data_IF_185609426988
#
_entry.id   IF_185609426988
#
_cell.length_a   1.000
_cell.length_b   1.000
_cell.length_c   1.000
_cell.angle_alpha   90.00
_cell.angle_beta   90.00
_cell.angle_gamma   90.00
#
_symmetry.space_group_name_H-M   'P 1'
#
loop_
_entity.id
_entity.type
_entity.pdbx_description
1 polymer ?
#
# COMPACT_ATOMS: atom_id res chain seq x y z
N UNK A 1 0.01 -10.70 -1.70
CA UNK A 1 0.51 -10.63 -0.74
C UNK A 1 -0.57 -10.06 0.23
N UNK A 2 -1.37 -9.94 1.17
CA UNK A 2 -1.71 -9.39 2.20
C UNK A 2 -0.53 -9.00 3.42
N UNK A 3 0.12 -8.31 3.33
CA UNK A 3 1.06 -7.98 4.46
C UNK A 3 0.23 -7.44 5.82
N UNK A 4 -0.32 -8.10 6.98
CA UNK A 4 -0.74 -7.37 8.35
C UNK A 4 0.26 -7.02 9.43
N UNK A 5 0.06 -5.19 9.95
CA UNK A 5 0.59 -5.19 11.05
C UNK A 5 -0.04 -6.11 12.17
N UNK A 6 0.53 -5.98 13.38
CA UNK A 6 0.34 -6.82 14.90
C UNK A 6 -0.86 -6.46 15.34
N UNK A 7 -1.35 -5.10 15.30
CA UNK A 7 -2.83 -4.82 15.97
C UNK A 7 -4.11 -4.84 14.73
N UNK A 8 -3.87 -5.51 13.79
CA UNK A 8 -4.53 -5.66 12.49
C UNK A 8 -5.22 -6.91 12.62
N UNK A 9 -4.99 -7.74 13.40
CA UNK A 9 -4.90 -9.35 13.83
C UNK A 9 -5.84 -9.73 13.74
N UNK A 10 -7.37 -8.73 14.53
CA UNK A 10 -8.71 -9.32 14.39
C UNK A 10 -9.51 -8.73 12.83
N UNK A 11 -8.43 -8.15 12.47
CA UNK A 11 -9.00 -7.93 10.60
C UNK A 11 -8.49 -9.08 9.91
N UNK A 12 -7.57 -9.42 10.07
CA UNK A 12 -6.65 -10.50 9.61
C UNK A 12 -7.52 -11.76 9.45
N UNK A 13 -8.09 -12.26 10.73
CA UNK A 13 -8.61 -13.34 10.95
C UNK A 13 -10.22 -13.32 10.37
N UNK A 14 -10.57 -11.96 10.00
CA UNK A 14 -12.07 -12.19 9.24
C UNK A 14 -11.82 -12.50 8.03
N UNK A 15 -10.52 -11.81 7.55
CA UNK A 15 -10.16 -11.79 6.09
C UNK A 15 -9.92 -13.27 5.85
N UNK A 16 -9.35 -14.09 6.38
CA UNK A 16 -8.84 -15.30 5.89
C UNK A 16 -10.41 -16.10 6.32
N UNK A 17 -11.23 -15.93 6.84
CA UNK A 17 -11.91 -16.57 6.88
C UNK A 17 -13.16 -16.30 5.86
N UNK A 18 -13.20 -14.87 5.40
CA UNK A 18 -13.80 -14.88 4.10
C UNK A 18 -13.20 -15.58 2.96
N UNK A 19 -11.97 -15.56 2.89
CA UNK A 19 -11.18 -16.17 1.56
C UNK A 19 -11.50 -17.72 1.85
N UNK A 20 -11.55 -18.32 2.69
CA UNK A 20 -12.29 -20.01 2.88
C UNK A 20 -13.49 -19.82 2.28
N UNK A 21 -14.47 -19.46 3.06
CA UNK A 21 -15.84 -19.14 2.65
C UNK A 21 -15.94 -19.06 0.94
N UNK A 22 -14.98 -17.95 0.25
CA UNK A 22 -15.12 -17.88 -0.84
C UNK A 22 -14.62 -19.00 -1.61
N UNK A 23 -13.68 -19.70 -1.31
CA UNK A 23 -13.17 -20.58 -1.59
C UNK A 23 -14.18 -22.04 -1.97
N UNK A 24 -14.97 -21.99 -0.91
CA UNK A 24 -15.82 -23.26 -0.73
C UNK A 24 -17.31 -23.12 -1.75
N UNK A 25 -17.33 -21.65 -2.08
CA UNK A 25 -18.74 -20.98 -3.18
C UNK A 25 -18.23 -21.17 -4.28
N UNK A 26 -16.58 -21.07 -4.35
CA UNK A 26 -15.97 -21.17 -5.82
C UNK A 26 -16.37 -22.92 -6.15
N UNK A 27 -16.26 -23.46 -5.30
CA UNK A 27 -16.61 -24.97 -5.42
C UNK A 27 -17.67 -25.68 -6.19
N UNK A 28 -18.75 -24.77 -5.76
CA UNK A 28 -20.15 -25.33 -5.98
C UNK A 28 -21.09 -24.92 -4.56
N UNK A 29 -20.59 -24.21 -3.85
CA UNK A 29 -21.58 -23.45 -2.49
C UNK A 29 -22.58 -22.71 -2.97
N UNK A 30 -23.91 -22.62 -1.95
CA UNK A 30 -24.93 -22.60 -1.91
C UNK A 30 -25.35 -20.73 -1.63
N UNK A 31 -26.03 -20.14 -2.14
CA UNK A 31 -26.16 -19.07 -2.04
C UNK A 31 -26.45 -18.08 -0.68
N UNK A 32 -26.43 -19.14 -0.34
CA UNK A 32 -26.58 -18.76 2.27
C UNK A 32 -25.03 -18.08 2.34
N UNK A 33 -23.91 -18.70 1.56
CA UNK A 33 -23.02 -18.23 1.75
C UNK A 33 -22.20 -17.35 1.48
N UNK A 34 -23.24 -17.04 0.07
CA UNK A 34 -22.47 -15.47 -0.39
C UNK A 34 -23.15 -14.49 0.55
N UNK A 35 -24.25 -14.20 1.08
CA UNK A 35 -25.11 -13.44 1.65
C UNK A 35 -24.07 -12.96 3.51
N UNK A 36 -23.76 -14.37 3.86
CA UNK A 36 -22.43 -14.50 5.01
C UNK A 36 -21.07 -13.81 4.76
N UNK A 37 -20.43 -13.99 3.77
CA UNK A 37 -19.50 -13.71 2.73
C UNK A 37 -19.56 -12.03 2.84
N UNK A 38 -20.78 -11.17 2.00
CA UNK A 38 -20.91 -9.80 2.36
C UNK A 38 -21.03 -8.78 3.69
N UNK A 39 -21.92 -10.25 4.58
CA UNK A 39 -21.75 -9.69 6.05
C UNK A 39 -20.51 -9.41 6.65
N UNK A 40 -19.72 -10.60 6.08
CA UNK A 40 -18.31 -10.47 7.04
C UNK A 40 -17.36 -9.67 6.33
N UNK A 41 -17.43 -9.09 4.67
CA UNK A 41 -17.12 -8.25 4.56
C UNK A 41 -17.33 -6.80 4.79
N UNK A 42 -18.24 -6.70 5.22
CA UNK A 42 -19.09 -5.03 5.84
C UNK A 42 -18.71 -4.90 7.28
N UNK A 43 -18.49 -6.51 7.99
CA UNK A 43 -17.66 -5.95 9.07
C UNK A 43 -16.40 -6.12 9.10
N UNK A 44 -15.51 -6.60 8.59
CA UNK A 44 -14.02 -6.42 8.54
C UNK A 44 -13.62 -4.93 8.23
N UNK A 45 -14.04 -4.63 7.11
CA UNK A 45 -14.15 -3.17 6.63
C UNK A 45 -14.30 -1.50 7.84
N UNK A 46 -16.03 -2.21 8.05
CA UNK A 46 -15.89 -1.12 9.79
C UNK A 46 -15.22 -1.35 10.57
N UNK A 47 -14.25 -2.53 10.67
CA UNK A 47 -13.44 -2.69 12.29
C UNK A 47 -11.98 -1.99 11.41
N UNK A 48 -11.77 -2.35 10.23
CA UNK A 48 -10.75 -1.85 9.85
C UNK A 48 -10.54 -0.09 9.70
N UNK A 49 -12.00 0.41 9.40
CA UNK A 49 -11.95 1.79 9.36
C UNK A 49 -11.81 2.17 10.76
N UNK A 50 -12.32 1.69 11.80
CA UNK A 50 -12.50 2.17 13.35
C UNK A 50 -11.15 1.97 14.10
N UNK A 51 -10.12 0.91 13.40
CA UNK A 51 -9.17 0.39 13.75
C UNK A 51 -7.69 2.09 13.22
N UNK A 52 -8.12 2.01 11.85
CA UNK A 52 -7.43 3.42 11.43
C UNK A 52 -7.65 4.43 11.93
N UNK A 53 -9.26 4.85 12.46
CA UNK A 53 -9.74 6.17 12.30
C UNK A 53 -8.99 6.43 14.19
N UNK A 54 -8.72 5.64 14.89
CA UNK A 54 -8.13 5.41 16.49
C UNK A 54 -6.41 5.34 17.06
N UNK A 55 -5.87 5.13 16.02
CA UNK A 55 -4.78 4.65 15.73
C UNK A 55 -3.16 5.64 16.75
N UNK A 56 -3.00 4.72 18.01
CA UNK A 56 -2.16 5.20 18.70
C UNK A 56 -0.58 5.72 17.88
N UNK A 57 -0.05 6.47 18.56
CA UNK A 57 1.10 6.95 18.09
C UNK A 57 2.24 6.35 17.40
N UNK A 58 2.43 5.11 18.08
CA UNK A 58 3.40 3.46 18.07
C UNK A 58 2.86 2.81 16.18
N UNK A 59 1.72 2.82 16.74
CA UNK A 59 0.76 2.18 15.69
C UNK A 59 0.78 2.76 13.95
N UNK A 60 0.69 4.60 14.29
CA UNK A 60 1.17 5.03 12.87
C UNK A 60 2.50 5.09 12.96
N UNK A 61 3.75 4.86 13.27
CA UNK A 61 5.25 4.61 13.20
C UNK A 61 5.28 3.63 12.36
N UNK A 62 4.20 2.19 12.79
CA UNK A 62 4.80 0.98 12.30
C UNK A 62 3.83 1.05 10.66
N UNK A 63 2.57 1.59 10.52
CA UNK A 63 2.11 1.84 9.43
C UNK A 63 3.26 2.70 8.58
N UNK A 64 3.79 3.82 8.90
CA UNK A 64 4.84 4.43 7.95
C UNK A 64 5.82 3.51 7.80
N UNK A 65 6.23 2.84 8.36
CA UNK A 65 7.28 1.76 8.58
C UNK A 65 6.78 0.26 7.40
N UNK A 66 5.37 0.56 7.08
CA UNK A 66 5.17 -1.00 6.32
C UNK A 66 5.80 -1.47 5.33
N UNK A 67 6.33 -2.64 4.99
CA UNK A 67 6.70 -3.15 4.32
C UNK A 67 6.49 -2.89 2.44
N UNK A 68 5.12 -3.06 2.56
CA UNK A 68 4.52 -2.56 0.85
C UNK A 68 3.90 -1.50 1.23
N UNK A 69 4.39 0.15 1.92
CA UNK A 69 4.41 0.89 1.55
C UNK A 69 4.48 1.83 0.32
N UNK A 70 3.97 2.31 -0.25
CA UNK A 70 4.38 2.85 -1.61
C UNK A 70 5.80 3.75 -1.30
N UNK A 71 6.57 3.43 -2.34
CA UNK A 71 7.66 4.24 -2.52
C UNK A 71 8.31 5.62 -3.19
N UNK A 72 9.11 6.22 -3.80
CA UNK A 72 8.78 7.83 -4.42
C UNK A 72 8.49 7.32 -5.79
N UNK A 73 9.27 6.03 -6.27
CA UNK A 73 9.11 5.73 -7.73
C UNK A 73 7.54 4.98 -8.13
N UNK A 74 6.95 4.50 -6.69
CA UNK A 74 5.40 4.12 -7.06
C UNK A 74 4.34 5.43 -7.56
N UNK A 75 4.70 7.12 -6.75
CA UNK A 75 3.92 7.57 -6.80
C UNK A 75 4.60 8.48 -7.95
N UNK A 76 5.45 8.79 -8.59
CA UNK A 76 6.19 9.14 -10.03
C UNK A 76 5.36 8.22 -10.67
N UNK A 77 5.43 6.79 -10.74
CA UNK A 77 4.75 6.22 -11.47
C UNK A 77 3.20 6.19 -11.75
N UNK A 78 2.29 6.59 -10.81
CA UNK A 78 1.22 6.68 -10.55
C UNK A 78 0.18 8.34 -11.13
N UNK A 79 1.12 9.30 -10.80
CA UNK A 79 1.17 10.68 -10.68
C UNK A 79 1.82 11.72 -11.59
N UNK A 80 3.07 11.24 -12.26
CA UNK A 80 4.19 11.84 -13.34
C UNK A 80 3.91 11.66 -14.08
N UNK A 81 3.59 12.47 -15.48
CA UNK A 81 3.52 12.11 -16.83
C UNK A 81 4.89 12.88 -17.48
N UNK A 82 5.43 12.09 -18.64
CA UNK A 82 6.86 12.37 -19.19
C UNK A 82 8.00 12.46 -18.47
N UNK A 83 8.28 11.49 -17.24
CA UNK A 83 8.89 11.98 -16.36
C UNK A 83 10.28 11.55 -17.04
N UNK A 84 10.87 12.67 -16.67
CA UNK A 84 12.93 12.33 -17.31
C UNK A 84 13.48 12.23 -15.68
N UNK A 85 13.78 11.38 -15.19
CA UNK A 85 15.15 11.21 -14.04
C UNK A 85 16.35 11.89 -15.07
N UNK A 86 17.01 12.95 -13.57
CA UNK A 86 18.33 13.66 -13.68
C UNK A 86 18.96 13.15 -12.25
N UNK A 87 20.21 12.66 -13.01
CA UNK A 87 21.21 11.73 -12.18
C UNK A 87 22.63 12.76 -11.93
N UNK A 88 23.52 12.78 -10.92
CA UNK A 88 24.62 13.00 -9.86
C UNK A 88 24.48 14.59 -9.69
N UNK A 89 25.41 14.96 -8.99
CA UNK A 89 25.61 16.00 -7.90
C UNK A 89 26.86 16.87 -9.05
N UNK A 90 27.24 16.32 -9.91
CA UNK A 90 28.21 16.63 -10.99
C UNK A 90 29.81 16.90 -9.88
N UNK A 91 29.70 16.37 -8.75
CA UNK A 91 31.07 16.76 -7.85
C UNK A 91 31.57 15.35 -7.66
N UNK A 92 30.93 14.42 -7.25
CA UNK A 92 31.22 13.05 -6.80
C UNK A 92 30.66 12.05 -7.30
N UNK A 93 29.37 11.94 -7.56
CA UNK A 93 28.25 10.93 -7.67
C UNK A 93 26.95 11.11 -7.78
N UNK A 94 26.24 9.83 -8.24
CA UNK A 94 25.02 9.67 -8.30
C UNK A 94 24.71 9.01 -7.05
N UNK A 95 23.77 9.43 -6.24
CA UNK A 95 23.01 8.82 -4.84
C UNK A 95 22.22 8.58 -5.07
N UNK A 96 21.55 7.08 -4.98
CA UNK A 96 20.36 6.02 -5.43
C UNK A 96 19.64 6.26 -4.68
N UNK A 97 19.66 6.77 -3.13
CA UNK A 97 18.86 6.79 -2.14
C UNK A 97 18.00 8.27 -2.54
N UNK A 98 18.55 9.34 -3.67
CA UNK A 98 17.70 10.21 -4.06
C UNK A 98 17.59 10.37 -5.56
N UNK A 99 16.29 10.37 -5.75
CA UNK A 99 15.81 10.58 -7.38
C UNK A 99 14.89 11.52 -7.33
N UNK A 100 15.37 12.07 -8.43
CA UNK A 100 14.80 13.17 -9.25
C UNK A 100 14.98 13.35 -10.26
N UNK A 101 14.10 14.50 -10.84
CA UNK A 101 13.51 14.84 -12.72
C UNK A 101 12.40 15.85 -12.78
N UNK A 102 12.45 16.03 -14.27
CA UNK A 102 11.73 16.70 -14.35
C UNK A 102 10.33 15.71 -15.11
N UNK A 103 8.96 16.33 -14.97
CA UNK A 103 7.69 15.77 -15.25
C UNK A 103 6.57 16.85 -15.27
N UNK A 104 5.74 15.87 -15.69
CA UNK A 104 4.65 16.60 -15.39
C UNK A 104 3.35 16.51 -14.51
N UNK A 105 2.86 17.17 -13.75
CA UNK A 105 1.49 16.59 -12.78
C UNK A 105 0.42 16.99 -13.06
N UNK A 106 -1.11 16.87 -13.96
CA UNK A 106 -1.83 17.76 -14.05
C UNK A 106 -1.08 18.79 -15.09
N UNK A 107 -0.75 18.43 -16.50
CA UNK A 107 -0.31 19.32 -17.15
C UNK A 107 0.73 20.05 -17.22
N UNK A 108 1.14 20.35 -15.70
CA UNK A 108 2.14 21.22 -15.40
C UNK A 108 3.12 21.06 -15.09
N UNK A 109 4.58 21.61 -15.71
CA UNK A 109 5.55 21.17 -15.56
C UNK A 109 6.31 21.14 -14.17
N UNK A 110 7.13 20.27 -13.68
CA UNK A 110 7.33 19.95 -12.58
C UNK A 110 8.94 19.52 -12.46
N UNK A 111 9.45 19.65 -11.42
CA UNK A 111 11.23 19.40 -10.88
C UNK A 111 10.25 18.64 -9.87
N UNK A 112 10.40 17.53 -9.60
CA UNK A 112 10.58 16.19 -8.47
C UNK A 112 11.20 15.65 -8.17
N UNK A 113 11.38 15.70 -6.63
CA UNK A 113 12.81 14.93 -5.86
C UNK A 113 12.25 13.85 -4.49
N UNK A 114 12.11 13.36 -4.51
CA UNK A 114 12.30 12.44 -3.33
C UNK A 114 13.09 11.21 -2.84
N UNK A 115 13.07 10.69 -2.03
CA UNK A 115 13.57 9.67 -1.24
C UNK A 115 13.28 8.45 -1.93
N UNK A 116 13.94 8.01 -2.34
CA UNK A 116 13.88 6.09 -2.83
C UNK A 116 14.30 5.35 -1.85
N UNK A 117 13.63 4.63 -1.19
CA UNK A 117 14.01 3.09 -0.22
C UNK A 117 14.11 2.19 -0.88
N UNK A 118 15.28 0.97 -0.81
CA UNK A 118 15.32 0.04 -1.45
C UNK A 118 14.06 -1.07 -0.77
N UNK A 119 13.50 -1.66 -1.92
CA UNK A 119 12.66 -2.35 -2.18
C UNK A 119 12.48 -3.68 -1.36
N UNK A 120 13.94 -4.15 -1.66
CA UNK A 120 14.19 -5.53 -1.32
C UNK A 120 16.02 -5.42 -0.58
N UNK A 121 16.35 -5.88 0.59
CA UNK A 121 17.82 -6.16 1.18
C UNK A 121 18.99 -6.99 0.47
N UNK A 122 18.60 -7.29 -1.10
CA UNK A 122 19.82 -7.96 -2.02
C UNK A 122 20.57 -6.46 -2.72
#
# INVERSE_FOLDING_TARGET
MRSYLDFEKAVAEIDAKIDELTGIVAAGGSVALNDEISRMETKSQALLKDLYGTLTPWQKAMVARHPLRPHFKDYVTGLIEDFSPLAGDRAFGEDEAIVGGLGRFKGQSVCIIGQEKGWDTE
#
